data_IF_729517384200
#
_entry.id   IF_729517384200
#
_cell.length_a   1.000
_cell.length_b   1.000
_cell.length_c   1.000
_cell.angle_alpha   90.00
_cell.angle_beta   90.00
_cell.angle_gamma   90.00
#
_symmetry.space_group_name_H-M   'P 1'
#
loop_
_entity.id
_entity.type
_entity.pdbx_description
1 polymer ?
#
# COMPACT_ATOMS: atom_id res chain seq x y z
N UNK A 1 7.68 17.43 -1.88
CA UNK A 1 8.26 16.15 -1.32
C UNK A 1 6.45 15.03 -1.41
N UNK A 2 6.41 14.02 -1.84
CA UNK A 2 5.45 13.16 -1.40
C UNK A 2 6.06 12.03 -0.50
N UNK A 3 5.15 11.26 0.13
CA UNK A 3 6.27 10.45 0.96
C UNK A 3 4.72 9.41 1.20
N UNK A 4 5.16 8.03 0.58
CA UNK A 4 4.14 7.07 0.49
C UNK A 4 4.65 6.17 1.98
N UNK A 5 3.67 6.25 2.76
CA UNK A 5 3.99 5.32 4.38
C UNK A 5 4.33 3.83 3.72
N UNK A 6 5.58 3.44 4.68
CA UNK A 6 5.31 1.76 4.70
C UNK A 6 4.17 1.21 5.70
N UNK A 7 4.40 0.07 5.36
CA UNK A 7 2.85 -0.63 6.87
C UNK A 7 1.88 -0.57 6.62
N UNK A 8 1.44 0.01 5.24
CA UNK A 8 -0.16 0.02 4.74
C UNK A 8 -0.63 -1.28 4.73
N UNK A 9 -2.43 -1.38 4.67
CA UNK A 9 -2.62 -2.65 4.83
C UNK A 9 -2.83 -3.04 3.75
N UNK A 10 -2.39 -2.35 2.56
CA UNK A 10 -2.31 -3.48 1.08
C UNK A 10 -0.94 -2.84 0.42
N UNK A 11 0.01 -3.71 0.88
CA UNK A 11 1.38 -3.31 0.06
C UNK A 11 1.52 -3.34 -1.32
N UNK A 12 0.74 -4.53 -1.68
CA UNK A 12 0.71 -4.41 -3.60
C UNK A 12 0.23 -3.17 -3.80
N UNK A 13 -0.89 -2.63 -3.61
CA UNK A 13 -1.36 -1.31 -4.11
C UNK A 13 0.00 -0.41 -4.11
N UNK A 14 1.01 -0.31 -3.29
CA UNK A 14 1.81 0.37 -2.76
C UNK A 14 3.23 0.03 -4.01
N UNK A 15 3.43 -1.38 -3.85
CA UNK A 15 4.08 -1.92 -5.14
C UNK A 15 3.54 -1.41 -6.77
N UNK A 16 2.14 -1.13 -6.91
CA UNK A 16 2.07 -1.02 -7.77
C UNK A 16 1.90 0.77 -8.29
N UNK A 17 1.43 1.44 -7.74
CA UNK A 17 1.68 2.58 -7.47
C UNK A 17 3.51 3.45 -7.93
N UNK A 18 4.49 2.24 -6.79
CA UNK A 18 6.03 2.64 -6.81
C UNK A 18 6.10 2.02 -9.00
N UNK A 19 5.38 0.79 -8.93
CA UNK A 19 6.03 0.34 -10.39
C UNK A 19 5.10 1.35 -11.47
N UNK A 20 4.33 2.33 -11.07
CA UNK A 20 3.61 3.41 -12.26
C UNK A 20 4.87 4.40 -12.22
N UNK A 21 5.29 4.74 -11.06
CA UNK A 21 6.04 6.04 -11.03
C UNK A 21 7.32 5.25 -11.66
N UNK A 22 7.79 4.66 -11.06
CA UNK A 22 9.00 4.07 -12.07
C UNK A 22 9.37 4.16 -13.15
N UNK A 23 8.17 3.23 -13.71
CA UNK A 23 8.15 3.53 -15.55
C UNK A 23 8.27 4.70 -16.14
N UNK A 24 7.33 5.54 -15.23
CA UNK A 24 7.22 7.46 -15.85
C UNK A 24 8.70 7.88 -15.87
N UNK A 25 10.07 7.39 -15.33
CA UNK A 25 11.07 7.89 -14.69
C UNK A 25 11.42 8.64 -13.59
N UNK A 26 10.74 8.43 -12.81
CA UNK A 26 10.25 9.08 -11.75
C UNK A 26 10.78 8.31 -10.81
N UNK A 27 11.96 8.86 -10.20
CA UNK A 27 12.87 8.27 -8.98
C UNK A 27 11.94 8.50 -7.55
N UNK A 28 12.29 7.27 -7.31
CA UNK A 28 11.96 6.61 -5.57
C UNK A 28 13.09 6.59 -4.69
N UNK A 29 13.02 7.14 -3.43
CA UNK A 29 13.82 6.63 -2.36
C UNK A 29 12.87 6.12 -0.93
N UNK A 30 13.56 4.68 -0.84
CA UNK A 30 13.42 4.46 0.45
C UNK A 30 14.15 4.78 1.51
N UNK A 31 13.65 5.31 2.76
CA UNK A 31 14.10 5.65 3.81
C UNK A 31 14.64 4.54 4.80
N UNK A 32 15.75 4.98 5.56
CA UNK A 32 16.39 3.57 6.32
C UNK A 32 15.94 3.61 7.29
N UNK A 33 15.40 4.63 8.19
CA UNK A 33 14.60 4.34 9.41
C UNK A 33 13.63 5.32 8.97
N UNK A 34 12.91 5.16 10.85
CA UNK A 34 11.51 6.25 11.41
C UNK A 34 12.78 7.75 10.43
N UNK A 35 10.87 8.38 9.97
CA UNK A 35 12.02 10.09 9.68
C UNK A 35 10.04 10.90 10.30
N UNK A 36 10.72 11.69 11.29
CA UNK A 36 9.63 12.86 11.65
C UNK A 36 10.38 14.10 10.75
N UNK A 37 9.06 14.88 10.55
CA UNK A 37 9.35 16.16 9.93
C UNK A 37 7.73 16.86 10.71
N UNK A 38 8.16 17.98 11.21
CA UNK A 38 6.66 18.65 12.05
C UNK A 38 6.37 17.60 12.99
N UNK A 39 4.80 17.44 12.47
CA UNK A 39 3.97 16.97 13.45
C UNK A 39 3.53 15.62 12.28
N UNK A 40 4.67 15.44 11.09
CA UNK A 40 4.36 14.26 10.24
C UNK A 40 5.38 12.90 10.71
N UNK A 41 4.91 11.91 10.73
CA UNK A 41 5.76 10.27 11.28
C UNK A 41 6.02 9.16 10.21
N UNK A 42 6.91 8.56 10.01
CA UNK A 42 6.68 7.66 8.65
C UNK A 42 7.86 6.84 9.31
N UNK A 43 7.26 5.40 8.65
CA UNK A 43 7.97 4.66 9.22
C UNK A 43 9.18 3.93 8.41
N UNK A 44 10.32 3.35 9.25
CA UNK A 44 11.47 3.12 7.84
C UNK A 44 10.38 2.35 6.58
N UNK A 45 11.36 2.33 5.74
CA UNK A 45 11.26 1.79 4.25
C UNK A 45 9.94 2.21 3.84
N UNK A 46 9.82 3.51 4.15
CA UNK A 46 8.59 4.66 3.03
C UNK A 46 9.07 5.17 2.12
N UNK A 47 8.30 5.36 1.23
CA UNK A 47 8.57 5.96 -0.20
C UNK A 47 9.08 7.35 -0.43
N UNK A 48 9.83 8.43 -0.43
CA UNK A 48 9.87 9.52 -0.85
C UNK A 48 10.36 9.46 -2.31
N UNK A 49 9.13 10.76 -2.93
CA UNK A 49 8.80 11.15 -4.00
C UNK A 49 9.31 12.77 -4.05
N UNK A 50 10.35 12.68 -4.12
CA UNK A 50 11.54 14.30 -4.42
C UNK A 50 10.69 14.48 -5.71
N UNK A 51 10.76 16.17 -5.42
CA UNK A 51 9.89 16.78 -6.64
C UNK A 51 11.20 17.59 -7.12
N UNK A 52 12.38 17.69 -7.06
CA UNK A 52 13.28 18.89 -7.22
C UNK A 52 14.19 17.28 -8.17
N UNK A 53 13.44 16.66 -8.80
CA UNK A 53 14.13 15.75 -10.07
C UNK A 53 13.28 16.04 -11.12
N UNK A 54 14.17 15.52 -12.59
CA UNK A 54 13.85 15.45 -14.07
C UNK A 54 12.12 15.61 -13.94
N UNK A 55 11.12 14.30 -13.90
CA UNK A 55 10.13 14.44 -13.75
C UNK A 55 9.31 14.99 -12.73
N UNK A 56 10.07 15.73 -11.27
CA UNK A 56 9.06 15.86 -10.53
C UNK A 56 7.68 16.43 -10.53
N UNK A 57 8.13 17.25 -11.66
CA UNK A 57 5.78 18.02 -11.96
C UNK A 57 4.56 16.90 -12.04
N UNK A 58 5.54 15.76 -13.52
CA UNK A 58 4.76 14.85 -13.38
C UNK A 58 4.70 13.82 -11.98
N UNK A 59 5.46 13.44 -11.55
CA UNK A 59 5.12 13.02 -9.81
C UNK A 59 4.27 13.91 -9.05
N UNK A 60 4.32 15.31 -9.00
CA UNK A 60 2.94 16.04 -8.63
C UNK A 60 1.80 15.68 -9.37
N UNK A 61 1.69 16.09 -10.29
CA UNK A 61 -0.08 15.73 -11.02
C UNK A 61 0.06 14.35 -10.69
N UNK A 62 0.64 13.41 -10.78
CA UNK A 62 -0.02 12.09 -10.25
C UNK A 62 0.00 11.53 -8.76
N UNK A 63 0.42 12.60 -7.80
CA UNK A 63 0.25 12.64 -6.37
C UNK A 63 -0.63 13.15 -5.69
N UNK A 64 -0.22 14.27 -6.16
CA UNK A 64 -1.47 15.32 -5.68
C UNK A 64 -2.64 15.39 -5.64
N UNK A 65 -3.62 15.26 -4.47
CA UNK A 65 -4.59 15.53 -4.51
C UNK A 65 -5.45 16.70 -5.18
N UNK A 66 -6.20 16.25 -5.90
CA UNK A 66 -6.69 17.52 -7.41
C UNK A 66 -7.91 17.73 -6.65
N UNK A 67 -7.41 19.28 -6.45
CA UNK A 67 -9.11 20.02 -5.44
C UNK A 67 -9.68 21.10 -6.71
N UNK A 68 -10.78 21.30 -7.03
CA UNK A 68 -10.91 21.92 -8.06
C UNK A 68 -11.96 23.36 -7.46
N UNK A 69 -11.42 24.41 -6.97
CA UNK A 69 -11.65 25.35 -6.62
C UNK A 69 -12.80 26.11 -6.91
N UNK A 70 -13.63 25.66 -8.12
CA UNK A 70 -15.06 25.87 -8.72
C UNK A 70 -15.29 24.61 -9.16
N UNK A 71 -16.69 24.58 -8.05
CA UNK A 71 -17.72 22.72 -7.96
C UNK A 71 -18.52 23.14 -8.95
N UNK A 72 -18.99 24.38 -9.77
CA UNK A 72 -19.30 24.55 -11.48
C UNK A 72 -18.47 23.88 -12.69
N UNK A 73 -17.06 23.72 -12.31
CA UNK A 73 -16.21 23.36 -13.12
C UNK A 73 -16.03 21.93 -13.51
N UNK A 74 -16.90 21.78 -15.03
CA UNK A 74 -16.69 20.52 -15.63
C UNK A 74 -15.11 19.79 -15.62
N UNK A 75 -15.22 19.17 -15.27
CA UNK A 75 -13.51 18.13 -15.67
C UNK A 75 -13.30 17.81 -16.68
N UNK A 76 -12.69 18.09 -17.40
CA UNK A 76 -12.65 17.47 -18.97
C UNK A 76 -12.03 15.95 -18.61
N UNK A 77 -11.01 16.11 -18.42
CA UNK A 77 -10.14 14.93 -18.06
C UNK A 77 -9.65 14.21 -17.01
N UNK A 78 -9.76 13.23 -16.51
CA UNK A 78 -10.17 13.04 -14.81
C UNK A 78 -8.81 11.76 -14.77
N UNK A 79 -8.75 11.51 -15.62
CA UNK A 79 -7.55 10.02 -15.79
C UNK A 79 -6.21 10.16 -15.55
N UNK A 80 -5.42 9.69 -14.71
CA UNK A 80 -4.38 9.63 -13.98
C UNK A 80 -4.22 10.55 -12.95
N UNK A 81 -4.59 11.18 -12.30
CA UNK A 81 -4.48 11.96 -10.94
C UNK A 81 -5.06 11.36 -9.62
N UNK A 82 -4.31 11.86 -8.73
CA UNK A 82 -4.72 11.72 -7.61
C UNK A 82 -4.52 10.11 -7.28
N UNK A 83 -2.95 9.25 -7.70
CA UNK A 83 -3.38 8.18 -7.66
C UNK A 83 -3.39 7.22 -6.63
N UNK A 84 -3.01 8.22 -5.63
CA UNK A 84 -3.15 7.64 -4.06
C UNK A 84 -4.72 7.39 -3.72
N UNK A 85 -5.60 7.88 -3.93
CA UNK A 85 -7.07 7.72 -3.85
C UNK A 85 -7.61 6.65 -4.86
N UNK A 86 -6.91 6.61 -6.01
CA UNK A 86 -7.44 5.97 -7.13
C UNK A 86 -6.74 4.28 -6.67
N UNK A 87 -5.71 4.25 -5.79
CA UNK A 87 -5.54 2.91 -5.89
C UNK A 87 -5.69 2.35 -4.09
N UNK A 88 -6.28 3.48 -3.67
CA UNK A 88 -6.62 3.58 -2.21
C UNK A 88 -4.90 3.60 -1.36
N UNK A 89 -4.48 3.94 -1.82
CA UNK A 89 -2.34 3.55 -1.33
C UNK A 89 -2.64 5.75 -0.62
N UNK A 90 -2.31 5.80 1.15
CA UNK A 90 -1.90 6.59 1.49
C UNK A 90 -0.64 7.36 1.38
N UNK A 91 -1.36 8.42 0.67
CA UNK A 91 0.26 9.38 0.05
C UNK A 91 0.06 10.88 0.75
N UNK A 92 1.37 10.91 1.50
CA UNK A 92 1.15 12.55 1.87
C UNK A 92 2.19 13.15 1.50
N UNK A 93 1.13 14.30 1.03
CA UNK A 93 2.35 15.59 0.48
C UNK A 93 3.07 16.52 2.00
N UNK A 94 4.41 16.59 1.88
CA UNK A 94 5.59 17.01 2.60
C UNK A 94 6.21 18.48 2.00
N UNK A 95 5.61 19.11 2.25
CA UNK A 95 5.57 20.97 2.10
C UNK A 95 7.53 21.31 2.76
N UNK A 96 7.40 20.82 3.92
CA UNK A 96 8.80 21.19 4.29
C UNK A 96 10.37 20.23 3.74
N UNK A 97 10.90 21.22 3.20
CA UNK A 97 12.55 21.08 2.80
C UNK A 97 13.36 20.32 3.42
N UNK A 98 12.93 20.38 4.95
CA UNK A 98 13.77 19.04 5.73
C UNK A 98 13.66 17.33 4.70
N UNK A 99 12.78 17.40 4.32
CA UNK A 99 12.22 15.99 3.76
C UNK A 99 13.96 15.37 2.91
N UNK A 100 13.95 16.77 2.11
CA UNK A 100 14.95 16.48 1.06
C UNK A 100 16.39 16.58 1.37
N UNK A 101 16.49 16.24 2.65
CA UNK A 101 18.04 15.89 3.71
C UNK A 101 17.81 14.38 4.34
N UNK A 102 16.55 13.89 3.88
CA UNK A 102 16.54 12.66 4.78
C UNK A 102 17.24 11.55 3.65
N UNK A 103 18.01 10.77 4.37
CA UNK A 103 18.74 9.39 3.66
C UNK A 103 18.13 8.20 3.36
N UNK A 104 17.88 8.06 1.97
CA UNK A 104 17.11 6.92 1.02
C UNK A 104 18.00 6.27 0.08
N UNK A 105 17.55 4.65 -0.04
CA UNK A 105 18.37 4.31 -1.08
C UNK A 105 17.47 4.35 -2.46
N UNK A 106 17.96 4.39 -3.64
CA UNK A 106 17.34 4.23 -4.59
C UNK A 106 16.51 3.16 -4.62
N UNK A 107 15.45 3.25 -5.01
CA UNK A 107 14.41 2.45 -5.52
C UNK A 107 14.21 2.36 -7.39
N UNK A 108 14.55 0.99 -7.55
CA UNK A 108 14.37 0.82 -9.15
C UNK A 108 13.66 -0.01 -9.21
N UNK A 109 12.83 -0.89 -8.15
CA UNK A 109 11.86 -1.69 -8.28
C UNK A 109 11.64 -1.70 -6.79
N UNK A 110 10.08 -2.04 -6.75
CA UNK A 110 9.60 -2.52 -5.39
C UNK A 110 8.48 -3.34 -5.35
N UNK A 111 8.88 -4.59 -4.67
CA UNK A 111 8.22 -5.58 -4.37
C UNK A 111 7.33 -6.13 -2.99
N UNK A 112 6.04 -5.82 -2.62
CA UNK A 112 5.14 -6.13 -1.54
C UNK A 112 5.72 -7.65 -0.92
N UNK A 113 6.53 -7.96 -0.14
CA UNK A 113 6.14 -9.41 0.53
C UNK A 113 4.97 -9.66 1.02
N UNK A 114 4.50 -10.78 0.96
CA UNK A 114 3.07 -11.21 2.19
C UNK A 114 4.24 -12.30 3.23
N UNK A 115 3.38 -12.40 3.85
CA UNK A 115 3.92 -13.29 5.14
C UNK A 115 2.99 -14.18 5.81
N UNK A 116 3.41 -15.34 6.24
CA UNK A 116 1.63 -16.13 7.42
C UNK A 116 2.42 -16.22 8.63
N UNK A 117 2.27 -15.62 9.31
CA UNK A 117 2.51 -15.61 11.23
C UNK A 117 1.78 -17.03 11.59
N UNK A 118 2.78 -17.10 12.49
CA UNK A 118 2.09 -18.71 13.44
C UNK A 118 2.49 -19.77 13.33
N UNK A 119 2.08 -20.50 13.82
CA UNK A 119 2.53 -22.10 14.52
C UNK A 119 1.98 -22.89 12.86
N UNK A 120 2.74 -22.92 11.66
CA UNK A 120 2.01 -24.22 10.83
C UNK A 120 1.86 -25.39 11.00
N UNK A 121 2.00 -26.19 11.85
CA UNK A 121 1.61 -27.50 12.02
C UNK A 121 0.61 -28.40 12.43
N UNK A 122 0.25 -29.42 11.81
CA UNK A 122 -1.09 -29.85 12.22
C UNK A 122 -2.15 -29.28 11.57
N UNK A 123 -3.60 -30.05 11.97
CA UNK A 123 -4.97 -29.47 11.63
C UNK A 123 -5.31 -27.74 11.92
N UNK A 124 -5.64 -26.92 11.11
CA UNK A 124 -5.85 -25.79 12.00
C UNK A 124 -6.19 -24.92 10.73
N UNK A 125 -6.83 -23.20 11.26
CA UNK A 125 -6.98 -22.25 10.04
C UNK A 125 -6.27 -21.42 9.96
N UNK A 126 -6.32 -21.16 8.79
CA UNK A 126 -5.28 -19.95 8.36
C UNK A 126 -6.06 -18.89 8.15
N UNK A 127 -5.68 -17.60 8.69
CA UNK A 127 -7.12 -16.67 8.31
C UNK A 127 -6.28 -15.43 7.22
N UNK A 128 -6.83 -14.98 6.18
CA UNK A 128 -6.43 -14.51 5.46
C UNK A 128 -6.93 -12.53 5.86
N UNK A 129 -6.79 -11.81 5.55
CA UNK A 129 -7.05 -10.51 6.28
C UNK A 129 -7.62 -9.72 4.81
N UNK A 130 -9.23 -9.44 4.74
CA UNK A 130 -9.86 -8.66 4.58
C UNK A 130 -8.93 -7.39 4.48
N UNK A 131 -8.09 -6.87 3.36
CA UNK A 131 -7.34 -5.47 3.26
C UNK A 131 -8.20 -4.91 2.22
N UNK A 132 -8.79 -5.26 1.47
CA UNK A 132 -9.80 -4.93 0.25
C UNK A 132 -8.79 -5.02 -1.11
N UNK A 133 -7.62 -6.13 -0.95
CA UNK A 133 -7.08 -6.10 -2.20
C UNK A 133 -7.48 -6.95 -2.86
N UNK A 134 -7.24 -7.13 -4.57
CA UNK A 134 -7.88 -8.35 -5.57
C UNK A 134 -7.24 -8.82 -4.97
N UNK A 135 -6.45 -9.38 -4.88
CA UNK A 135 -5.14 -10.97 -4.71
C UNK A 135 -5.96 -11.47 -3.66
N UNK A 136 -6.76 -11.07 -2.67
CA UNK A 136 -7.74 -11.83 -2.06
C UNK A 136 -8.55 -13.08 -2.91
N UNK A 137 -9.29 -12.03 -3.89
CA UNK A 137 -9.84 -13.03 -4.84
C UNK A 137 -9.53 -14.27 -5.82
N UNK A 138 -7.97 -13.98 -6.48
CA UNK A 138 -6.70 -14.91 -7.11
C UNK A 138 -6.98 -15.82 -5.69
N UNK A 139 -6.40 -15.20 -4.48
CA UNK A 139 -6.29 -16.70 -3.47
C UNK A 139 -7.27 -17.50 -3.61
N UNK A 140 -8.82 -16.54 -3.51
CA UNK A 140 -9.57 -17.73 -3.04
C UNK A 140 -10.17 -18.62 -4.43
N UNK A 141 -9.56 -17.73 -5.55
CA UNK A 141 -9.68 -18.62 -7.19
C UNK A 141 -8.72 -19.84 -7.25
N UNK A 142 -7.68 -19.62 -5.93
CA UNK A 142 -6.16 -21.25 -6.25
C UNK A 142 -6.76 -21.89 -5.46
N UNK A 143 -7.49 -21.35 -4.18
CA UNK A 143 -8.12 -22.27 -3.01
C UNK A 143 -9.54 -22.90 -2.84
N UNK A 144 -9.66 -23.04 -4.43
CA UNK A 144 -11.00 -23.26 -4.92
C UNK A 144 -11.50 -24.49 -4.59
N UNK A 145 -10.42 -25.60 -4.76
CA UNK A 145 -10.59 -26.92 -3.91
C UNK A 145 -10.59 -27.38 -2.62
N UNK A 146 -10.45 -26.13 -1.32
CA UNK A 146 -10.34 -25.99 -0.34
C UNK A 146 -11.34 -25.51 0.41
N UNK A 147 -11.66 -26.02 1.83
CA UNK A 147 -13.06 -25.04 2.28
C UNK A 147 -12.66 -24.17 2.90
N UNK A 148 -13.28 -22.87 1.95
CA UNK A 148 -12.80 -21.71 2.72
C UNK A 148 -14.20 -20.53 2.68
N UNK A 149 -14.28 -20.20 4.16
CA UNK A 149 -15.23 -19.34 4.80
C UNK A 149 -14.93 -17.87 4.78
N UNK A 150 -15.56 -17.03 4.59
CA UNK A 150 -15.64 -15.89 4.81
C UNK A 150 -16.18 -15.23 6.51
N UNK A 151 -15.35 -14.60 6.81
CA UNK A 151 -15.96 -14.11 8.48
C UNK A 151 -17.01 -13.12 8.31
N UNK A 152 -18.21 -13.28 8.79
CA UNK A 152 -18.92 -12.36 8.55
C UNK A 152 -18.95 -11.30 9.72
N UNK A 153 -18.12 -11.39 10.67
CA UNK A 153 -17.85 -10.38 11.48
C UNK A 153 -16.51 -10.20 11.81
N UNK A 154 -16.11 -8.65 12.80
CA UNK A 154 -14.66 -9.06 12.86
C UNK A 154 -14.80 -9.56 14.07
N UNK A 155 -13.30 -10.09 13.64
CA UNK A 155 -12.76 -11.32 15.38
C UNK A 155 -10.98 -11.05 15.55
N UNK A 156 -10.84 -11.98 16.85
CA UNK A 156 -9.62 -12.00 16.67
C UNK A 156 -8.99 -13.22 16.59
N UNK A 157 -7.43 -13.44 15.92
CA UNK A 157 -6.63 -14.82 16.52
C UNK A 157 -5.13 -14.14 16.84
N UNK A 158 -5.01 -14.37 17.74
CA UNK A 158 -4.32 -14.04 18.70
C UNK A 158 -4.26 -12.60 19.21
N UNK A 159 -3.29 -12.07 18.86
CA UNK A 159 -3.15 -11.01 19.09
C UNK A 159 -3.70 -9.95 18.00
N UNK A 160 -3.65 -10.35 16.47
CA UNK A 160 -4.15 -9.77 15.59
C UNK A 160 -6.10 -9.65 15.17
N UNK A 161 -6.19 -8.54 15.17
CA UNK A 161 -7.90 -8.47 14.98
C UNK A 161 -8.47 -7.97 13.53
N UNK A 162 -9.02 -9.14 13.28
CA UNK A 162 -9.08 -9.12 11.49
C UNK A 162 -10.52 -9.13 11.22
N UNK A 163 -10.97 -7.79 9.91
CA UNK A 163 -11.93 -7.27 9.70
C UNK A 163 -13.21 -8.51 8.93
N UNK A 164 -14.66 -8.27 9.22
CA UNK A 164 -15.33 -8.86 8.89
C UNK A 164 -14.90 -9.03 7.12
N UNK A 165 -15.33 -10.17 6.35
CA UNK A 165 -14.59 -10.50 5.30
C UNK A 165 -13.38 -11.16 5.04
N UNK A 166 -12.66 -11.59 6.10
CA UNK A 166 -11.27 -12.16 6.29
C UNK A 166 -11.69 -13.68 6.04
N UNK A 167 -10.83 -14.20 5.14
CA UNK A 167 -11.06 -15.47 4.44
C UNK A 167 -10.25 -16.42 5.69
N UNK A 168 -11.41 -17.72 5.68
CA UNK A 168 -10.46 -18.54 6.92
C UNK A 168 -10.84 -19.81 6.21
N UNK A 169 -9.47 -20.34 5.85
CA UNK A 169 -9.22 -21.30 5.21
C UNK A 169 -9.02 -22.28 6.24
N UNK A 170 -9.26 -23.60 6.02
CA UNK A 170 -9.40 -24.99 6.84
C UNK A 170 -7.97 -25.61 6.44
N UNK A 171 -7.16 -25.78 7.18
CA UNK A 171 -5.98 -27.15 7.20
C UNK A 171 -6.12 -27.78 7.45
N UNK A 172 -6.18 -29.35 6.82
CA UNK A 172 -6.49 -30.39 7.64
C UNK A 172 -4.99 -31.35 7.60
N UNK A 173 -4.84 -31.59 8.56
CA UNK A 173 -3.28 -32.64 8.61
C UNK A 173 -2.74 -33.35 7.56
N UNK A 174 -1.69 -33.86 7.53
CA UNK A 174 -1.66 -34.97 6.83
C UNK A 174 -2.01 -36.26 7.25
N UNK A 175 -2.79 -36.95 6.96
CA UNK A 175 -3.13 -38.20 7.80
C UNK A 175 -2.09 -39.18 7.75
#
# INVERSE_FOLDING_TARGET
>A
AFVIPAGQADMTRVAFVADVLIAQGIELGRTRGEVKIGDLAFPAGSLVVRLDQPYGRLAKILLEKQDFPDPNLRTYDDSGWTMGLLTHTEVKPVADKAILAVPTDPVDRFTAKGRVDGKGEGAGWIAAAANGSANLVSLRFELRSMDVHAASKAFAAGDTRLPAGSLLIEVRGAA
#
